data_IF_113574645364
#
_entry.id   IF_113574645364
#
_cell.length_a   1.000
_cell.length_b   1.000
_cell.length_c   1.000
_cell.angle_alpha   90.00
_cell.angle_beta   90.00
_cell.angle_gamma   90.00
#
_symmetry.space_group_name_H-M   'P 1'
#
loop_
_entity.id
_entity.type
_entity.pdbx_description
1 polymer ?
#
# COMPACT_ATOMS: atom_id res chain seq x y z
N UNK A 1 -8.08 2.58 -7.20
CA UNK A 1 -6.97 3.08 -7.63
C UNK A 1 -7.72 4.21 -8.64
N UNK A 2 -6.70 5.21 -8.50
CA UNK A 2 -7.06 6.40 -9.04
C UNK A 2 -7.56 6.35 -10.75
N UNK A 3 -8.62 7.17 -11.44
CA UNK A 3 -8.84 6.57 -12.92
C UNK A 3 -7.78 7.76 -13.51
N UNK A 4 -7.15 8.73 -13.04
CA UNK A 4 -6.23 9.10 -13.78
C UNK A 4 -5.06 8.07 -14.12
N UNK A 5 -4.36 7.35 -13.46
CA UNK A 5 -3.57 6.85 -13.36
C UNK A 5 -3.76 5.38 -13.71
N UNK A 6 -4.66 5.07 -14.00
CA UNK A 6 -5.14 3.44 -14.20
C UNK A 6 -4.10 2.42 -15.41
N UNK A 7 -3.73 2.99 -16.33
CA UNK A 7 -2.34 2.64 -17.23
C UNK A 7 -1.09 2.41 -16.34
N UNK A 8 -0.31 3.12 -15.24
CA UNK A 8 0.78 3.02 -14.26
C UNK A 8 0.59 2.50 -13.70
N UNK A 9 -0.46 1.47 -12.80
CA UNK A 9 -0.38 0.52 -12.10
C UNK A 9 0.36 -0.51 -12.88
N UNK A 10 0.28 -1.62 -12.02
CA UNK A 10 0.71 -2.65 -11.75
C UNK A 10 -0.19 -3.93 -12.56
N UNK A 11 -0.31 -4.18 -14.06
CA UNK A 11 -0.98 -4.68 -14.49
C UNK A 11 -0.67 -6.49 -14.03
N UNK A 12 -1.81 -6.81 -13.08
CA UNK A 12 -2.04 -7.66 -12.12
C UNK A 12 -2.78 -8.64 -12.88
N UNK A 13 -3.52 -8.14 -14.29
CA UNK A 13 -3.86 -9.35 -14.93
C UNK A 13 -2.78 -9.74 -15.73
N UNK A 14 -1.52 -8.81 -16.16
CA UNK A 14 -0.40 -9.79 -17.45
C UNK A 14 0.84 -10.77 -16.08
N UNK A 15 0.47 -10.29 -14.86
CA UNK A 15 1.31 -10.86 -14.06
C UNK A 15 0.22 -12.69 -14.05
N UNK A 16 -0.64 -12.69 -13.69
CA UNK A 16 -1.92 -13.81 -13.77
C UNK A 16 -1.74 -14.95 -14.85
N UNK A 17 -1.31 -14.29 -16.18
CA UNK A 17 -0.95 -14.47 -17.60
C UNK A 17 0.30 -14.97 -17.63
N UNK A 18 1.20 -14.73 -16.92
CA UNK A 18 2.96 -14.91 -17.08
C UNK A 18 2.86 -16.48 -16.31
N UNK A 19 2.31 -16.15 -14.90
CA UNK A 19 2.41 -17.55 -14.03
C UNK A 19 1.84 -18.72 -14.99
N UNK A 20 0.28 -18.29 -15.72
CA UNK A 20 0.03 -19.63 -15.69
C UNK A 20 0.51 -20.15 -17.65
N UNK A 21 1.46 -19.41 -17.76
CA UNK A 21 2.04 -19.82 -18.78
C UNK A 21 3.88 -20.12 -18.26
N UNK A 22 4.54 -19.90 -17.41
CA UNK A 22 5.64 -20.38 -17.17
C UNK A 22 4.91 -22.11 -16.26
N UNK A 23 4.08 -22.16 -15.87
CA UNK A 23 2.94 -23.51 -15.47
C UNK A 23 2.97 -24.21 -16.57
N UNK A 24 2.63 -23.84 -17.82
CA UNK A 24 2.43 -24.75 -19.01
C UNK A 24 3.34 -25.18 -19.83
N UNK A 25 4.53 -24.36 -19.44
CA UNK A 25 5.66 -24.87 -20.15
C UNK A 25 6.79 -25.68 -18.90
N UNK A 26 6.20 -25.55 -17.86
CA UNK A 26 7.16 -26.64 -16.78
C UNK A 26 8.16 -25.48 -16.07
N UNK A 27 8.49 -24.26 -16.14
CA UNK A 27 9.17 -23.69 -15.84
C UNK A 27 9.06 -23.17 -14.18
N UNK A 28 9.76 -24.00 -13.40
CA UNK A 28 9.46 -23.38 -12.48
C UNK A 28 10.22 -22.48 -11.65
N UNK A 29 11.50 -22.24 -12.94
CA UNK A 29 11.84 -20.99 -12.58
C UNK A 29 11.16 -19.53 -12.75
N UNK A 30 10.45 -19.56 -13.30
CA UNK A 30 9.48 -18.72 -13.48
C UNK A 30 9.76 -17.67 -14.55
N UNK A 31 10.39 -17.43 -15.65
CA UNK A 31 11.25 -16.61 -16.24
C UNK A 31 10.37 -15.75 -17.21
N UNK A 32 9.14 -15.77 -17.46
CA UNK A 32 8.61 -14.95 -17.82
C UNK A 32 7.85 -14.04 -16.63
N UNK A 33 7.10 -14.88 -15.62
CA UNK A 33 7.12 -13.87 -15.01
C UNK A 33 7.56 -12.81 -13.96
N UNK A 34 9.06 -13.05 -14.56
CA UNK A 34 10.13 -12.08 -13.78
C UNK A 34 10.22 -11.30 -14.72
N UNK A 35 10.28 -11.56 -15.96
CA UNK A 35 10.54 -10.95 -16.71
C UNK A 35 9.59 -9.79 -16.75
N UNK A 36 7.83 -10.37 -16.87
CA UNK A 36 6.93 -9.34 -16.69
C UNK A 36 6.12 -8.42 -15.59
N UNK A 37 7.17 -9.09 -14.39
CA UNK A 37 7.07 -8.16 -12.96
C UNK A 37 8.12 -7.00 -13.12
N UNK A 38 9.57 -7.74 -13.62
CA UNK A 38 10.66 -6.03 -13.86
C UNK A 38 9.66 -5.10 -14.77
N UNK A 39 9.15 -5.11 -15.87
CA UNK A 39 8.69 -4.56 -16.78
C UNK A 39 7.66 -3.83 -15.98
N UNK A 40 6.75 -4.14 -15.48
CA UNK A 40 5.87 -3.58 -14.70
C UNK A 40 6.12 -2.49 -13.67
N UNK A 41 7.27 -3.12 -12.58
CA UNK A 41 7.93 -2.56 -11.67
C UNK A 41 9.01 -1.17 -12.38
N UNK A 42 9.17 -1.37 -13.35
CA UNK A 42 10.10 0.18 -14.15
C UNK A 42 8.89 0.79 -14.49
N UNK A 43 7.93 0.33 -15.17
CA UNK A 43 6.93 1.11 -15.82
C UNK A 43 6.51 2.37 -14.02
N UNK A 44 6.10 1.11 -13.25
CA UNK A 44 5.78 2.16 -12.03
C UNK A 44 6.51 3.17 -11.28
N UNK A 45 7.77 2.77 -11.39
CA UNK A 45 8.50 3.21 -10.82
C UNK A 45 9.06 4.89 -12.04
N UNK A 46 8.57 4.83 -12.93
CA UNK A 46 9.21 5.54 -13.88
C UNK A 46 7.78 6.54 -13.72
N UNK A 47 6.86 6.23 -13.95
CA UNK A 47 5.25 7.13 -13.07
C UNK A 47 5.79 7.51 -12.09
N UNK A 48 6.24 6.83 -10.77
CA UNK A 48 6.15 7.46 -9.69
C UNK A 48 7.36 8.76 -9.47
N UNK A 49 8.61 8.28 -10.22
CA UNK A 49 9.31 9.52 -9.75
C UNK A 49 9.01 10.78 -10.83
N UNK A 50 7.98 10.34 -11.41
CA UNK A 50 8.05 11.72 -12.31
C UNK A 50 6.67 12.24 -11.98
N UNK A 51 5.73 11.59 -10.64
CA UNK A 51 4.94 12.45 -10.20
C UNK A 51 5.50 13.08 -8.65
N UNK A 52 6.56 12.20 -7.88
CA UNK A 52 7.41 13.02 -6.74
C UNK A 52 8.22 14.34 -7.42
N UNK A 53 8.83 13.86 -8.76
CA UNK A 53 9.53 15.38 -9.03
C UNK A 53 8.38 16.42 -9.61
N UNK A 54 7.30 16.23 -9.90
CA UNK A 54 6.03 17.46 -10.02
C UNK A 54 5.44 17.98 -8.55
N UNK A 55 5.13 16.85 -7.52
CA UNK A 55 5.11 17.18 -6.18
C UNK A 55 6.27 17.72 -5.69
N UNK A 56 7.38 17.36 -5.84
CA UNK A 56 8.26 18.64 -5.43
C UNK A 56 8.32 19.72 -5.89
N UNK A 57 8.33 20.15 -7.40
CA UNK A 57 8.47 21.30 -7.39
C UNK A 57 7.38 22.12 -7.01
N UNK A 58 6.04 21.50 -7.13
CA UNK A 58 4.64 22.53 -7.02
C UNK A 58 4.76 23.05 -5.17
N UNK A 59 5.22 22.09 -4.36
CA UNK A 59 5.51 22.51 -3.23
C UNK A 59 6.86 23.52 -3.22
N UNK A 60 7.71 23.39 -3.81
CA UNK A 60 8.58 24.89 -3.84
C UNK A 60 8.04 25.93 -4.15
N UNK A 61 7.11 25.76 -5.20
CA UNK A 61 6.37 27.28 -5.87
C UNK A 61 5.64 27.71 -4.73
N UNK A 62 4.89 26.48 -4.29
CA UNK A 62 3.68 27.48 -2.80
C UNK A 62 4.91 27.87 -2.14
N UNK A 63 6.08 27.30 -1.86
CA UNK A 63 6.31 27.61 -0.11
C UNK A 63 7.24 29.10 -0.33
N UNK A 64 7.42 29.30 -1.92
CA UNK A 64 8.29 30.57 -2.63
C UNK A 64 6.86 31.96 -2.09
N UNK A 65 5.74 31.03 -2.76
CA UNK A 65 4.30 32.09 -2.85
C UNK A 65 4.02 32.33 -1.31
N UNK A 66 4.16 31.60 -0.23
CA UNK A 66 3.97 31.79 0.75
C UNK A 66 4.59 32.82 1.46
N UNK A 67 6.27 32.90 1.00
CA UNK A 67 6.86 34.02 1.41
C UNK A 67 7.11 34.54 1.50
N UNK A 68 6.59 35.06 0.14
CA UNK A 68 6.88 36.17 -0.62
C UNK A 68 5.51 37.54 -0.08
N UNK A 69 4.80 36.51 0.51
CA UNK A 69 3.24 36.92 0.78
C UNK A 69 3.40 37.96 2.90
N UNK A 70 4.91 37.24 3.26
CA UNK A 70 4.89 37.83 4.71
C UNK A 70 4.67 39.01 4.81
N UNK A 71 3.92 39.67 5.36
CA UNK A 71 4.61 41.63 5.67
C UNK A 71 3.84 42.29 4.97
N UNK A 72 2.93 41.96 3.65
CA UNK A 72 2.08 42.62 2.83
C UNK A 72 0.99 41.94 3.39
N UNK A 73 -0.59 43.30 3.32
CA UNK A 73 -1.55 43.38 2.99
C UNK A 73 -2.07 42.24 2.23
N UNK A 74 -2.22 40.85 2.19
CA UNK A 74 -2.77 39.82 1.53
C UNK A 74 -4.35 39.95 1.01
N UNK A 75 -4.95 40.37 -0.13
CA UNK A 75 -6.16 40.26 -0.29
C UNK A 75 -6.80 39.04 -0.27
N UNK A 76 -7.99 38.88 0.10
CA UNK A 76 -8.91 37.72 0.09
C UNK A 76 -9.06 36.73 -1.24
N UNK A 77 -9.14 37.11 -2.01
CA UNK A 77 -9.00 36.14 -3.25
C UNK A 77 -7.13 35.69 -3.33
N UNK A 78 -6.30 36.10 -2.84
CA UNK A 78 -4.60 35.57 -2.89
C UNK A 78 -5.05 34.19 -1.78
N UNK A 79 -5.12 34.77 -0.61
CA UNK A 79 -5.53 33.69 0.57
C UNK A 79 -6.39 32.48 0.25
N UNK A 80 -7.63 33.02 -0.39
CA UNK A 80 -8.50 31.33 -0.94
C UNK A 80 -7.40 30.86 -1.90
N UNK A 81 -6.80 31.51 -3.05
CA UNK A 81 -6.17 30.67 -4.29
C UNK A 81 -4.89 29.95 -3.62
N UNK A 82 -4.35 30.67 -2.00
CA UNK A 82 -3.22 29.96 -1.76
C UNK A 82 -3.33 28.16 -1.00
N UNK A 83 -4.67 28.38 -0.06
CA UNK A 83 -6.07 27.39 0.32
C UNK A 83 -5.95 26.74 -0.44
N UNK A 84 -6.82 27.20 -1.78
CA UNK A 84 -6.98 25.94 -2.88
C UNK A 84 -5.87 25.50 -3.49
N UNK A 85 -4.63 25.43 -3.67
CA UNK A 85 -3.60 25.49 -4.23
C UNK A 85 -2.56 24.46 -3.00
N UNK A 86 -3.16 24.70 -1.65
CA UNK A 86 -2.88 23.68 -0.36
C UNK A 86 -3.27 22.08 -0.22
N UNK A 87 -4.24 22.74 -0.81
CA UNK A 87 -5.67 21.78 -0.74
C UNK A 87 -5.09 20.45 -2.03
N UNK A 88 -5.27 21.23 -3.26
CA UNK A 88 -5.08 20.19 -4.17
C UNK A 88 -3.31 19.65 -3.85
N UNK A 89 -2.48 19.92 -3.61
CA UNK A 89 -1.30 19.51 -3.29
C UNK A 89 -0.83 17.99 -2.20
N UNK A 90 -1.77 18.63 -1.39
CA UNK A 90 -2.31 17.66 0.36
C UNK A 90 -3.09 16.32 -0.84
N UNK A 91 -4.23 16.34 -1.25
CA UNK A 91 -5.17 15.82 -2.36
C UNK A 91 -3.81 14.95 -3.32
N UNK A 92 -3.16 15.79 -3.77
CA UNK A 92 -2.11 14.77 -4.93
C UNK A 92 -0.63 13.69 -3.93
N UNK A 93 -0.48 14.69 -2.94
CA UNK A 93 0.33 13.72 -2.04
C UNK A 93 0.10 12.16 -1.88
N UNK A 94 -1.55 12.85 -1.41
CA UNK A 94 -2.30 11.42 -0.68
C UNK A 94 -2.40 10.45 -2.00
N UNK A 95 -2.91 11.14 -2.74
CA UNK A 95 -3.13 10.16 -4.09
C UNK A 95 -1.83 9.11 -4.50
N UNK A 96 -0.67 10.15 -4.48
CA UNK A 96 0.44 9.22 -4.66
C UNK A 96 0.75 7.90 -3.51
N UNK A 97 0.89 8.40 -2.60
CA UNK A 97 0.89 7.67 -1.29
C UNK A 97 -0.34 6.19 -1.70
N UNK A 98 -1.30 7.02 -2.06
CA UNK A 98 -1.85 5.35 -1.94
C UNK A 98 -1.64 4.71 -3.48
N UNK A 99 -0.95 5.13 -4.59
CA UNK A 99 -0.53 4.45 -5.44
C UNK A 99 0.56 3.77 -5.49
N UNK A 100 1.76 4.22 -4.41
CA UNK A 100 2.55 3.15 -3.59
C UNK A 100 1.92 2.31 -3.19
N UNK A 101 0.75 2.09 -2.37
CA UNK A 101 0.63 0.89 -1.54
C UNK A 101 -0.22 0.02 -2.86
N UNK A 102 -0.97 0.43 -3.11
CA UNK A 102 -1.45 -0.56 -4.17
C UNK A 102 -0.59 -0.92 -5.24
N UNK A 103 0.52 -0.32 -5.40
CA UNK A 103 1.04 -1.38 -6.43
C UNK A 103 2.55 -2.08 -5.40
N UNK A 104 2.80 -1.83 -4.28
CA UNK A 104 3.14 -2.86 -3.20
C UNK A 104 2.18 -4.30 -3.24
N UNK A 105 0.97 -3.96 -2.56
CA UNK A 105 -0.14 -4.75 -2.30
C UNK A 105 -0.05 -5.43 -4.04
N UNK A 106 -0.14 -5.47 -5.29
CA UNK A 106 -0.04 -6.43 -6.24
C UNK A 106 1.36 -6.56 -6.86
N UNK A 107 2.05 -6.36 -6.15
CA UNK A 107 3.14 -7.70 -5.82
C UNK A 107 2.90 -8.36 -5.08
N UNK A 108 3.11 -8.35 -3.66
CA UNK A 108 2.67 -9.03 -2.73
C UNK A 108 1.82 -10.43 -3.08
N UNK A 109 0.58 -9.76 -3.78
CA UNK A 109 -0.50 -10.61 -4.35
C UNK A 109 0.32 -11.53 -5.38
N UNK A 110 0.90 -11.22 -6.32
CA UNK A 110 1.23 -12.02 -7.47
C UNK A 110 2.26 -12.85 -7.30
N UNK A 111 3.45 -12.30 -6.42
CA UNK A 111 4.23 -13.11 -5.62
C UNK A 111 4.22 -13.91 -5.00
N UNK A 112 2.79 -14.01 -4.27
CA UNK A 112 2.52 -15.26 -3.45
C UNK A 112 1.22 -16.47 -3.97
N UNK A 113 0.47 -15.29 -5.07
CA UNK A 113 0.43 -16.32 -5.80
C UNK A 113 1.05 -17.27 -6.90
N UNK A 114 1.85 -16.89 -7.16
CA UNK A 114 2.86 -17.50 -7.89
C UNK A 114 3.65 -18.49 -7.26
N UNK A 115 3.86 -18.26 -6.08
CA UNK A 115 4.76 -19.29 -5.24
C UNK A 115 3.54 -20.50 -4.95
N UNK A 116 2.26 -20.81 -4.32
CA UNK A 116 1.35 -20.94 -4.33
C UNK A 116 1.63 -22.12 -5.53
N UNK A 117 0.94 -21.75 -6.83
CA UNK A 117 1.13 -22.68 -7.79
C UNK A 117 2.26 -23.62 -8.36
N UNK A 118 3.15 -22.79 -8.07
CA UNK A 118 4.71 -23.70 -7.92
C UNK A 118 4.67 -24.43 -7.46
N UNK A 119 4.61 -24.69 -6.00
CA UNK A 119 4.54 -25.89 -5.02
C UNK A 119 3.79 -26.62 -5.28
N UNK A 120 1.97 -26.05 -5.84
CA UNK A 120 1.13 -27.43 -6.05
C UNK A 120 1.70 -28.11 -7.64
N UNK A 121 2.82 -27.72 -8.19
CA UNK A 121 2.95 -28.20 -9.06
C UNK A 121 3.61 -29.79 -9.51
N UNK A 122 5.03 -28.93 -8.25
CA UNK A 122 6.06 -29.48 -8.03
C UNK A 122 6.00 -30.94 -7.26
N UNK A 123 6.79 -31.43 -7.85
CA UNK A 123 6.78 -33.00 -7.01
C UNK A 123 7.46 -33.04 -5.56
N UNK A 124 8.82 -32.06 -5.54
CA UNK A 124 9.46 -32.28 -4.22
C UNK A 124 9.09 -30.45 -4.07
N UNK A 125 8.95 -30.57 -2.51
CA UNK A 125 9.23 -28.95 -2.58
C UNK A 125 10.60 -28.16 -2.43
N UNK A 126 11.37 -29.09 -2.04
CA UNK A 126 13.15 -28.73 -2.04
C UNK A 126 13.28 -28.01 -3.46
N UNK A 127 12.94 -28.50 -4.83
CA UNK A 127 12.72 -27.97 -6.22
C UNK A 127 12.54 -26.48 -6.44
N UNK A 128 11.31 -25.76 -5.92
CA UNK A 128 10.90 -24.77 -5.93
C UNK A 128 11.10 -23.71 -4.93
N UNK A 129 12.11 -22.71 -5.79
CA UNK A 129 12.56 -21.71 -4.79
C UNK A 129 11.35 -20.78 -4.19
N UNK A 130 11.25 -20.45 -3.44
CA UNK A 130 9.94 -19.55 -2.63
C UNK A 130 10.52 -18.08 -2.97
N UNK A 131 10.11 -17.31 -4.29
CA UNK A 131 10.53 -15.49 -4.21
C UNK A 131 9.62 -14.95 -2.70
N UNK A 132 10.69 -14.09 -2.82
CA UNK A 132 10.14 -13.48 -1.75
C UNK A 132 9.79 -11.68 -2.08
N UNK A 133 8.74 -10.76 -1.75
CA UNK A 133 7.91 -9.46 -2.60
C UNK A 133 9.51 -8.66 -2.30
N UNK A 134 10.33 -8.47 -1.55
CA UNK A 134 11.19 -7.51 -1.09
C UNK A 134 12.36 -7.99 -2.15
N UNK A 135 12.43 -8.66 -2.50
CA UNK A 135 13.86 -9.21 -3.39
C UNK A 135 13.02 -8.26 -5.02
N UNK A 136 12.16 -8.09 -5.26
CA UNK A 136 11.42 -6.83 -6.40
C UNK A 136 11.66 -5.89 -5.38
N UNK A 137 11.06 -5.30 -4.96
CA UNK A 137 10.72 -4.15 -4.44
C UNK A 137 12.03 -3.01 -3.84
N UNK A 138 12.98 -3.86 -3.20
CA UNK A 138 14.06 -2.97 -2.23
C UNK A 138 14.94 -2.17 -3.76
N UNK A 139 15.17 -2.77 -4.44
CA UNK A 139 15.35 -1.78 -5.80
C UNK A 139 15.00 -0.43 -6.27
N UNK A 140 13.29 -0.71 -6.56
CA UNK A 140 12.38 -0.21 -6.62
C UNK A 140 12.62 1.52 -5.64
N UNK A 141 12.79 2.99 -6.71
CA UNK A 141 12.64 3.90 -6.21
C UNK A 141 10.83 4.45 -5.31
N UNK A 142 10.06 3.94 -5.83
CA UNK A 142 8.51 4.67 -5.51
C UNK A 142 8.29 3.54 -4.02
N UNK A 143 9.24 2.35 -3.90
CA UNK A 143 9.11 1.79 -2.89
C UNK A 143 10.16 2.62 -1.57
N UNK A 144 11.60 3.04 -1.95
CA UNK A 144 12.49 3.29 -1.44
C UNK A 144 12.76 4.55 -1.00
N UNK A 145 12.22 5.49 -1.55
CA UNK A 145 12.20 6.98 -1.83
C UNK A 145 11.49 7.60 0.07
N UNK A 146 12.71 8.40 0.58
CA UNK A 146 11.60 9.09 1.95
C UNK A 146 10.71 10.60 1.09
N UNK A 147 11.38 11.15 0.25
CA UNK A 147 10.71 12.20 -0.38
C UNK A 147 9.27 12.02 -0.25
N UNK A 148 8.69 11.48 -0.18
CA UNK A 148 7.08 11.46 -0.18
C UNK A 148 6.34 11.99 1.34
N UNK A 149 7.42 11.00 2.27
CA UNK A 149 7.39 11.02 3.47
C UNK A 149 7.66 12.09 4.19
N UNK A 150 8.90 13.69 3.36
CA UNK A 150 9.27 14.35 3.64
C UNK A 150 8.37 15.69 2.93
N UNK A 151 7.54 15.18 1.48
CA UNK A 151 6.56 15.95 1.48
C UNK A 151 5.22 16.38 2.33
N UNK A 152 4.85 14.79 2.58
CA UNK A 152 4.16 14.71 3.75
C UNK A 152 4.37 15.53 5.05
N UNK A 153 5.42 15.92 5.82
CA UNK A 153 5.78 16.03 6.40
C UNK A 153 5.75 17.77 6.55
N UNK A 154 5.82 18.28 5.37
CA UNK A 154 6.31 19.84 4.96
C UNK A 154 4.92 20.12 5.04
N UNK A 155 3.64 19.48 4.29
CA UNK A 155 2.37 19.70 4.19
C UNK A 155 1.88 20.01 5.87
N UNK A 156 1.68 19.06 6.67
CA UNK A 156 1.41 19.06 8.02
C UNK A 156 2.12 19.90 8.72
N UNK A 157 3.57 20.57 8.41
CA UNK A 157 3.92 21.92 9.16
C UNK A 157 3.39 22.97 8.74
N UNK A 158 3.20 23.06 7.55
CA UNK A 158 2.33 24.44 6.80
C UNK A 158 0.82 24.43 7.26
N UNK A 159 0.13 23.35 7.22
CA UNK A 159 -1.18 23.28 7.63
C UNK A 159 -1.14 23.67 9.36
N UNK A 160 -0.21 23.28 10.51
CA UNK A 160 -0.36 24.21 11.20
C UNK A 160 -0.22 25.21 11.45
N UNK A 161 0.26 26.26 10.76
CA UNK A 161 0.91 27.38 11.02
C UNK A 161 0.01 28.68 10.02
N UNK A 162 -1.30 27.75 9.14
CA UNK A 162 -2.24 28.33 8.54
C UNK A 162 -3.51 28.56 9.33
N UNK A 163 -3.66 29.88 9.61
CA UNK A 163 -5.00 30.31 10.38
C UNK A 163 -5.85 29.53 9.85
N UNK A 164 -7.07 29.33 10.47
CA UNK A 164 -8.55 28.84 9.79
C UNK A 164 -8.09 27.01 9.34
N UNK A 165 -7.32 26.41 9.59
CA UNK A 165 -7.45 24.97 8.88
C UNK A 165 -7.24 23.83 9.97
N UNK A 166 -7.04 24.44 11.24
CA UNK A 166 -6.80 23.56 12.53
C UNK A 166 -8.43 22.90 12.32
N UNK A 167 -9.02 23.53 12.25
CA UNK A 167 -10.42 22.44 12.47
C UNK A 167 -11.07 21.68 11.45
N UNK A 168 -10.68 21.60 10.58
CA UNK A 168 -11.28 20.52 9.07
C UNK A 168 -10.40 18.97 8.91
N UNK A 169 -9.25 19.13 9.18
CA UNK A 169 -8.48 18.43 9.18
C UNK A 169 -7.89 16.98 9.65
N UNK A 170 -8.42 17.14 11.09
CA UNK A 170 -8.20 16.11 12.17
C UNK A 170 -9.52 14.99 11.85
N UNK A 171 -10.84 15.28 12.13
CA UNK A 171 -11.69 14.61 12.36
C UNK A 171 -11.89 13.69 10.59
N UNK A 172 -11.79 14.43 9.55
CA UNK A 172 -11.53 13.77 8.23
C UNK A 172 -10.58 12.79 8.06
N UNK A 173 -8.91 12.92 8.88
CA UNK A 173 -7.72 12.30 8.70
C UNK A 173 -8.12 10.87 9.61
N UNK A 174 -9.23 11.16 10.17
CA UNK A 174 -8.82 10.28 11.79
C UNK A 174 -10.31 9.50 11.10
N UNK A 175 -10.89 9.38 10.22
CA UNK A 175 -11.72 8.60 9.78
C UNK A 175 -11.00 7.97 9.03
N UNK A 176 -10.27 7.88 7.99
CA UNK A 176 -9.72 7.60 6.74
C UNK A 176 -8.66 6.91 7.06
N UNK A 177 -8.46 7.10 7.71
CA UNK A 177 -6.75 6.44 8.75
C UNK A 177 -7.03 5.88 9.94
N UNK A 178 -7.87 5.76 10.59
CA UNK A 178 -7.77 4.88 11.68
C UNK A 178 -7.68 3.37 11.69
N UNK A 179 -7.46 2.61 12.46
CA UNK A 179 -7.52 1.23 12.82
C UNK A 179 -9.36 1.11 13.27
N UNK A 180 -9.97 0.14 12.39
CA UNK A 180 -11.45 -0.16 12.98
C UNK A 180 -11.28 -1.03 14.26
N UNK A 181 -10.30 -1.72 14.70
CA UNK A 181 -10.08 -2.03 16.05
C UNK A 181 -9.31 -1.60 17.11
N UNK A 182 -8.64 -0.41 16.66
CA UNK A 182 -8.05 0.53 18.29
C UNK A 182 -8.57 1.57 17.67
N UNK A 183 -9.28 2.28 16.70
CA UNK A 183 -9.67 3.50 16.93
C UNK A 183 -8.78 4.85 16.55
N UNK A 184 -7.34 3.99 16.41
CA UNK A 184 -6.63 5.21 16.64
C UNK A 184 -6.07 5.04 15.08
N UNK A 185 -4.70 6.17 14.91
CA UNK A 185 -4.10 6.29 13.33
C UNK A 185 -3.50 5.16 13.32
N UNK A 186 -3.46 4.64 12.14
CA UNK A 186 -2.89 3.57 11.26
C UNK A 186 -1.56 2.91 11.73
N UNK A 187 -0.79 2.01 12.56
CA UNK A 187 0.38 1.96 12.60
C UNK A 187 1.01 0.81 11.97
N UNK A 188 1.70 0.85 10.93
CA UNK A 188 2.18 -0.38 10.21
C UNK A 188 0.87 -0.70 9.45
N UNK A 189 0.26 -0.47 8.79
CA UNK A 189 -1.19 -0.94 8.13
C UNK A 189 -0.90 -1.82 7.08
N UNK A 190 -1.76 -2.76 7.45
CA UNK A 190 -1.45 -3.86 6.35
C UNK A 190 -3.36 -4.15 6.16
N UNK A 191 -2.92 -4.48 4.63
CA UNK A 191 -4.55 -4.40 3.79
C UNK A 191 -5.27 -5.60 3.74
N UNK A 192 -6.71 -5.87 3.92
CA UNK A 192 -6.71 -7.44 3.61
C UNK A 192 -7.25 -7.49 2.28
N UNK A 193 -7.03 -8.42 2.08
CA UNK A 193 -7.63 -9.39 0.93
C UNK A 193 -9.00 -8.45 0.01
N UNK A 194 -10.12 -8.39 1.41
CA UNK A 194 -11.20 -7.16 1.04
C UNK A 194 -11.11 -5.82 1.18
N UNK A 195 -10.04 -5.89 1.03
CA UNK A 195 -9.33 -3.83 1.06
C UNK A 195 -9.68 -3.44 2.72
N UNK A 196 -10.15 -3.95 3.43
CA UNK A 196 -9.87 -3.54 5.32
C UNK A 196 -8.26 -2.61 5.18
N UNK A 197 -7.96 -1.94 6.16
CA UNK A 197 -6.95 -1.93 6.84
C UNK A 197 -6.33 -1.82 8.40
N UNK A 198 -6.00 -2.58 8.60
CA UNK A 198 -5.66 -2.36 10.01
C UNK A 198 -3.73 -2.29 10.44
N UNK A 199 -3.77 -1.52 12.09
CA UNK A 199 -2.24 -1.95 12.61
C UNK A 199 -2.09 -3.17 12.46
N UNK A 200 -1.07 -3.71 12.20
CA UNK A 200 -0.23 -5.32 11.97
C UNK A 200 -0.48 -5.53 13.42
N UNK A 201 0.22 -4.46 14.54
CA UNK A 201 0.27 -5.14 15.85
C UNK A 201 -1.23 -5.37 16.39
N UNK A 202 -2.37 -5.06 15.74
CA UNK A 202 -4.21 -5.22 16.21
C UNK A 202 -4.33 -6.38 15.16
N UNK A 203 -3.85 -6.76 14.40
CA UNK A 203 -4.29 -7.91 13.60
C UNK A 203 -3.41 -9.31 14.20
N UNK A 204 -2.19 -9.28 14.69
CA UNK A 204 -1.35 -10.12 15.67
C UNK A 204 -2.21 -10.11 16.73
N UNK A 205 -2.85 -9.15 17.55
CA UNK A 205 -3.63 -9.68 18.79
C UNK A 205 -4.50 -9.94 18.37
N UNK A 206 -5.16 -9.86 17.34
CA UNK A 206 -6.43 -10.24 16.99
C UNK A 206 -6.15 -12.35 16.64
N UNK A 207 -5.20 -12.11 16.09
CA UNK A 207 -4.64 -13.45 15.54
C UNK A 207 -4.63 -14.55 16.71
N UNK A 208 -3.75 -13.60 17.74
CA UNK A 208 -3.58 -14.64 19.32
C UNK A 208 -4.80 -14.83 20.01
N UNK A 209 -5.78 -14.21 19.92
CA UNK A 209 -6.63 -14.41 20.73
C UNK A 209 -7.70 -15.55 19.95
N UNK A 210 -8.02 -15.62 18.85
CA UNK A 210 -8.51 -16.72 17.96
C UNK A 210 -7.86 -18.07 17.97
N UNK A 211 -6.55 -18.22 18.01
CA UNK A 211 -5.98 -19.30 18.59
C UNK A 211 -6.47 -19.76 19.84
N UNK A 212 -6.37 -19.31 20.94
CA UNK A 212 -6.88 -19.36 22.17
C UNK A 212 -8.20 -20.00 22.26
N UNK A 213 -9.16 -19.64 21.53
CA UNK A 213 -10.93 -20.10 21.53
C UNK A 213 -10.79 -21.31 20.71
N UNK A 214 -10.43 -21.33 19.72
CA UNK A 214 -10.16 -22.42 18.86
C UNK A 214 -9.93 -24.07 20.07
N UNK A 215 -9.46 -24.09 20.83
CA UNK A 215 -8.88 -25.08 21.26
C UNK A 215 -9.96 -25.39 22.37
N UNK A 216 -11.09 -24.44 23.14
CA UNK A 216 -12.28 -25.22 23.64
C UNK A 216 -13.67 -25.37 22.23
N UNK A 217 -13.54 -25.27 21.56
CA UNK A 217 -15.12 -26.08 20.67
C UNK A 217 -14.48 -26.74 19.29
N UNK A 218 -14.87 -27.94 19.68
CA UNK A 218 -15.33 -28.84 18.58
C UNK A 218 -16.58 -28.41 18.03
N UNK A 219 -16.84 -28.03 17.12
CA UNK A 219 -18.10 -28.72 16.22
C UNK A 219 -18.82 -27.26 15.70
N UNK A 220 -19.19 -27.73 13.50
CA UNK A 220 -19.66 -26.79 12.61
C UNK A 220 -18.61 -26.06 11.91
N UNK A 221 -18.47 -26.47 10.52
CA UNK A 221 -17.90 -25.80 9.62
C UNK A 221 -19.00 -25.03 8.46
N UNK A 222 -19.04 -23.82 8.46
CA UNK A 222 -19.22 -23.40 7.15
C UNK A 222 -18.80 -22.94 6.21
N UNK A 223 -18.81 -23.17 5.11
CA UNK A 223 -17.65 -22.56 3.60
C UNK A 223 -18.42 -21.05 3.30
N UNK A 224 -17.47 -20.34 3.77
CA UNK A 224 -17.37 -19.16 3.47
C UNK A 224 -15.62 -18.92 2.81
N UNK A 225 -15.48 -18.08 1.80
CA UNK A 225 -14.27 -17.59 1.93
C UNK A 225 -13.55 -17.29 2.73
N UNK A 226 -12.16 -18.31 3.25
CA UNK A 226 -11.51 -17.16 4.46
C UNK A 226 -9.76 -16.83 3.55
N UNK A 227 -9.87 -15.54 3.60
CA UNK A 227 -8.45 -14.66 4.30
C UNK A 227 -7.48 -15.26 4.74
N UNK A 228 -6.41 -16.36 3.89
CA UNK A 228 -5.78 -17.16 4.51
C UNK A 228 -4.52 -16.17 4.79
N UNK A 229 -3.56 -16.20 6.35
CA UNK A 229 -3.05 -15.13 6.84
C UNK A 229 -1.50 -15.89 7.34
N UNK A 230 -0.30 -15.91 6.93
CA UNK A 230 0.70 -16.56 7.81
C UNK A 230 1.14 -15.59 8.37
N UNK A 231 1.34 -15.94 9.75
CA UNK A 231 1.80 -15.08 10.92
C UNK A 231 3.12 -15.54 11.74
N UNK A 232 3.55 -16.90 10.62
CA UNK A 232 5.12 -17.23 11.31
C UNK A 232 6.29 -17.16 10.62
N UNK A 233 7.13 -15.77 10.77
CA UNK A 233 8.60 -15.96 10.54
C UNK A 233 9.24 -17.05 10.84
N UNK A 234 8.59 -17.64 11.90
CA UNK A 234 9.67 -19.39 12.03
C UNK A 234 8.60 -20.52 11.65
N UNK A 235 9.48 -21.39 11.64
CA UNK A 235 9.27 -23.05 11.36
C UNK A 235 7.91 -23.54 11.86
N UNK A 236 7.75 -24.20 11.11
CA UNK A 236 6.27 -25.38 11.61
C UNK A 236 4.94 -24.58 11.27
N UNK A 237 4.47 -24.89 10.32
CA UNK A 237 2.60 -25.27 9.56
C UNK A 237 2.08 -24.95 11.18
N UNK A 238 1.00 -23.73 11.01
CA UNK A 238 -0.18 -24.07 11.06
C UNK A 238 -0.87 -22.70 10.51
N UNK A 239 -1.67 -22.48 8.93
CA UNK A 239 -2.35 -21.12 8.46
C UNK A 239 -3.50 -21.14 9.68
N UNK A 240 -3.44 -20.03 9.94
CA UNK A 240 -4.22 -19.67 10.92
C UNK A 240 -5.18 -18.67 9.87
N UNK A 241 -6.46 -19.37 9.74
CA UNK A 241 -7.41 -18.39 8.91
C UNK A 241 -7.76 -17.37 9.66
N UNK A 242 -8.61 -16.56 9.61
CA UNK A 242 -9.60 -15.43 10.07
C UNK A 242 -10.08 -14.86 9.62
N UNK A 243 -11.23 -14.61 9.66
CA UNK A 243 -12.47 -13.57 8.83
C UNK A 243 -12.40 -12.19 9.19
N UNK A 244 -12.37 -11.02 8.20
CA UNK A 244 -11.91 -9.85 8.22
C UNK A 244 -12.79 -9.02 9.74
N UNK A 245 -12.54 -8.58 10.69
CA UNK A 245 -13.30 -7.90 11.72
C UNK A 245 -14.66 -7.14 11.25
N UNK A 246 -14.30 -6.56 10.11
CA UNK A 246 -15.57 -5.37 9.14
C UNK A 246 -15.84 -6.30 8.03
N UNK A 247 -16.02 -7.30 7.82
CA UNK A 247 -16.79 -8.17 6.61
C UNK A 247 -17.59 -9.34 7.57
#
# INVERSE_FOLDING_TARGET
AERRWLESYVDYKALKKAIKKDISEGDLGSAEFRRVLSSELDKVDAFYNAQESFLEYRMGTFLEKGKSMKGSHVSESIEKELLDTFRELKSDVHDLNKFVLLNYIAVVKAVKKRNRHMMSIAMDDSVVQKMKPIQFLATQHFFTSVKLASLKTRLDVVEKGMPGMEAMSVDKAMEEYSCAICLNLLKSPVVLTCSHIYCWGCLVSLCSVVRRQEHHSHDDVDKNEKAVWDCSDDEASSVATFNCPSC
#
